data_IF_682908370143
#
_entry.id   IF_682908370143
#
_cell.length_a   1.000
_cell.length_b   1.000
_cell.length_c   1.000
_cell.angle_alpha   90.00
_cell.angle_beta   90.00
_cell.angle_gamma   90.00
#
_symmetry.space_group_name_H-M   'P 1'
#
loop_
_entity.id
_entity.type
_entity.pdbx_description
1 polymer ?
#
# COMPACT_ATOMS: atom_id res chain seq x y z
N UNK A 1 56.90 54.91 8.50
CA UNK A 1 55.24 54.89 8.02
C UNK A 1 54.54 55.50 6.92
N UNK A 2 54.90 55.32 5.12
CA UNK A 2 54.41 55.41 3.74
C UNK A 2 52.95 56.18 4.08
N UNK A 3 52.22 57.75 3.88
CA UNK A 3 51.25 58.01 4.38
C UNK A 3 50.48 57.73 2.89
N UNK A 4 49.60 57.04 3.03
CA UNK A 4 48.47 56.32 1.76
C UNK A 4 47.85 57.84 1.46
N UNK A 5 47.82 58.66 0.28
CA UNK A 5 47.42 59.86 0.23
C UNK A 5 45.91 59.72 0.12
N UNK A 6 45.28 60.57 0.03
CA UNK A 6 43.80 60.68 0.02
C UNK A 6 43.01 59.88 -1.15
N UNK A 7 43.75 60.47 -2.25
CA UNK A 7 43.38 60.39 -3.07
C UNK A 7 43.27 58.85 -3.69
N UNK A 8 44.38 58.28 -2.97
CA UNK A 8 44.31 56.90 -2.83
C UNK A 8 43.27 55.67 -2.26
N UNK A 9 42.89 56.60 -1.46
CA UNK A 9 41.72 55.46 -0.63
C UNK A 9 40.44 55.56 -1.20
N UNK A 10 40.18 56.88 -2.17
CA UNK A 10 39.41 57.77 -2.82
C UNK A 10 38.81 56.51 -3.91
N UNK A 11 40.13 56.78 -4.74
CA UNK A 11 40.09 55.40 -5.76
C UNK A 11 39.96 53.87 -5.83
N UNK A 12 40.31 53.32 -4.34
CA UNK A 12 40.19 52.01 -3.80
C UNK A 12 38.40 52.10 -3.25
N UNK A 13 38.13 52.74 -2.93
CA UNK A 13 36.84 52.80 -2.34
C UNK A 13 35.62 52.82 -3.61
N UNK A 14 35.99 53.53 -4.39
CA UNK A 14 35.53 53.46 -6.36
C UNK A 14 35.46 52.33 -6.92
N UNK A 15 35.95 51.77 -6.58
CA UNK A 15 36.66 51.01 -7.12
C UNK A 15 36.11 49.32 -6.44
N UNK A 16 35.75 49.49 -5.49
CA UNK A 16 35.47 48.73 -4.39
C UNK A 16 33.46 48.48 -4.51
N UNK A 17 33.28 50.20 -4.65
CA UNK A 17 32.07 50.40 -5.10
C UNK A 17 31.26 50.16 -6.52
N UNK A 18 32.28 49.82 -7.60
CA UNK A 18 31.99 49.30 -8.49
C UNK A 18 31.95 48.14 -9.12
N UNK A 19 32.29 46.94 -7.71
CA UNK A 19 32.05 45.98 -8.03
C UNK A 19 30.92 45.12 -7.19
N UNK A 20 30.29 45.86 -6.94
CA UNK A 20 28.80 45.60 -6.38
C UNK A 20 28.07 45.40 -7.66
N UNK A 21 28.22 44.62 -8.79
CA UNK A 21 27.56 44.09 -9.82
C UNK A 21 26.28 43.69 -9.57
N UNK A 22 25.30 44.30 -9.32
CA UNK A 22 23.96 43.91 -8.87
C UNK A 22 23.80 42.79 -9.64
N UNK A 23 23.64 41.43 -8.62
CA UNK A 23 23.24 40.39 -9.33
C UNK A 23 21.74 40.07 -9.85
N UNK A 24 21.71 41.09 -10.34
CA UNK A 24 19.74 41.14 -11.02
C UNK A 24 19.39 39.60 -11.31
N UNK A 25 18.83 39.18 -9.98
CA UNK A 25 18.16 37.43 -10.25
C UNK A 25 17.37 37.63 -11.59
N UNK A 26 17.83 37.32 -12.67
CA UNK A 26 17.21 36.59 -13.96
C UNK A 26 15.45 36.07 -13.65
N UNK A 27 14.55 36.59 -13.64
CA UNK A 27 13.29 35.89 -13.45
C UNK A 27 13.06 35.51 -14.56
N UNK A 28 13.69 34.05 -14.62
CA UNK A 28 13.22 33.06 -15.96
C UNK A 28 11.78 32.41 -15.22
N UNK A 29 11.09 32.90 -16.42
CA UNK A 29 9.70 33.15 -17.00
C UNK A 29 9.66 31.48 -16.80
N UNK A 30 8.60 30.73 -16.59
CA UNK A 30 8.72 29.32 -16.37
C UNK A 30 8.12 29.02 -17.87
N UNK A 31 8.31 28.28 -18.90
CA UNK A 31 7.68 27.90 -19.92
C UNK A 31 7.26 26.62 -19.80
N UNK A 32 6.13 26.60 -20.82
CA UNK A 32 5.84 25.41 -21.00
C UNK A 32 6.77 24.11 -21.15
N UNK A 33 7.67 24.43 -22.35
CA UNK A 33 8.90 22.94 -22.19
C UNK A 33 9.53 23.02 -20.96
N UNK A 34 9.37 23.86 -20.02
CA UNK A 34 9.74 23.43 -18.53
C UNK A 34 9.28 23.14 -17.62
N UNK A 35 8.12 22.71 -17.52
CA UNK A 35 6.79 22.03 -17.03
C UNK A 35 7.05 20.84 -17.23
N UNK A 36 7.43 20.33 -18.64
CA UNK A 36 7.30 19.10 -19.34
C UNK A 36 8.72 18.43 -19.25
N UNK A 37 9.91 19.46 -19.21
CA UNK A 37 11.07 18.76 -19.48
C UNK A 37 11.73 17.30 -18.14
N UNK A 38 12.44 16.88 -18.48
CA UNK A 38 13.35 15.54 -18.04
C UNK A 38 14.13 15.86 -17.32
N UNK A 39 14.78 16.07 -15.99
CA UNK A 39 14.11 15.82 -14.80
C UNK A 39 12.91 16.52 -14.77
N UNK A 40 11.96 16.33 -13.90
CA UNK A 40 10.42 17.38 -14.32
C UNK A 40 11.38 18.50 -12.80
N UNK A 41 10.88 20.01 -13.19
CA UNK A 41 11.39 20.62 -12.15
C UNK A 41 10.96 20.62 -10.62
N UNK A 42 10.14 20.06 -10.39
CA UNK A 42 9.46 19.84 -8.85
C UNK A 42 10.57 18.60 -8.37
N UNK A 43 11.47 17.82 -8.80
CA UNK A 43 12.13 16.73 -9.01
C UNK A 43 11.47 15.33 -8.70
N UNK A 44 11.90 15.11 -7.56
CA UNK A 44 11.46 13.24 -7.28
C UNK A 44 11.13 13.17 -6.18
N UNK A 45 9.72 12.92 -5.55
CA UNK A 45 9.78 12.49 -3.91
C UNK A 45 10.13 11.17 -3.74
N UNK A 46 10.61 10.84 -2.55
CA UNK A 46 10.49 9.57 -1.67
C UNK A 46 9.12 9.01 -1.60
N UNK A 47 8.71 7.52 -1.40
CA UNK A 47 7.43 7.32 -1.18
C UNK A 47 7.72 6.25 -0.58
N UNK A 48 6.57 5.47 0.41
CA UNK A 48 6.71 4.06 0.84
C UNK A 48 7.59 4.16 2.09
N UNK A 49 7.95 4.85 2.75
CA UNK A 49 8.42 5.12 3.94
C UNK A 49 8.31 3.85 5.06
N UNK A 50 9.42 3.19 5.44
CA UNK A 50 9.14 2.30 6.68
C UNK A 50 9.87 2.05 7.22
N UNK A 51 10.28 2.18 8.80
CA UNK A 51 10.95 2.39 9.80
C UNK A 51 11.33 0.80 9.87
N UNK A 52 12.63 0.78 10.41
CA UNK A 52 13.20 -0.72 10.78
C UNK A 52 12.52 -0.69 11.92
N UNK A 53 12.46 -1.75 12.94
CA UNK A 53 11.53 -2.15 13.87
C UNK A 53 12.69 -1.88 15.21
N UNK A 54 13.97 -1.85 15.20
CA UNK A 54 14.85 -0.88 16.00
C UNK A 54 15.14 0.79 15.91
N UNK A 55 14.46 0.87 14.93
CA UNK A 55 13.90 2.51 14.57
C UNK A 55 15.16 3.34 14.24
N UNK A 56 16.63 2.59 14.01
CA UNK A 56 17.75 3.16 13.39
C UNK A 56 17.89 3.59 11.86
N UNK A 57 16.55 2.58 11.35
CA UNK A 57 16.99 2.96 9.48
C UNK A 57 15.18 3.23 9.02
N UNK A 58 15.34 4.28 8.31
CA UNK A 58 13.92 4.13 7.18
C UNK A 58 14.16 3.84 5.90
N UNK A 59 13.77 2.61 5.42
CA UNK A 59 13.43 2.45 4.18
C UNK A 59 12.68 2.97 3.31
N UNK A 60 13.08 3.29 1.90
CA UNK A 60 11.81 4.57 1.20
C UNK A 60 12.51 3.84 -0.50
N UNK A 61 11.14 3.82 -0.77
CA UNK A 61 11.34 4.15 -2.87
C UNK A 61 11.30 5.46 -2.97
N UNK A 62 12.61 5.73 -4.02
CA UNK A 62 13.05 6.62 -4.58
C UNK A 62 13.70 6.74 -6.02
N UNK A 63 13.34 7.67 -6.54
CA UNK A 63 13.95 8.00 -8.06
C UNK A 63 14.90 8.88 -8.49
N UNK A 64 15.99 8.80 -8.12
CA UNK A 64 17.11 9.89 -8.67
C UNK A 64 16.90 10.83 -9.59
N UNK A 65 16.37 12.02 -9.61
CA UNK A 65 16.73 12.88 -10.96
C UNK A 65 17.01 12.77 -12.00
N UNK A 66 16.47 12.57 -13.12
CA UNK A 66 16.65 12.08 -14.33
C UNK A 66 17.15 10.69 -14.85
N UNK A 67 17.09 9.45 -13.65
CA UNK A 67 16.64 8.52 -14.07
C UNK A 67 15.43 7.91 -13.88
N UNK A 68 15.80 6.77 -14.63
CA UNK A 68 14.40 5.67 -14.78
C UNK A 68 13.84 4.63 -13.70
N UNK A 69 13.17 4.51 -13.18
CA UNK A 69 13.13 3.27 -11.90
C UNK A 69 13.13 3.79 -10.94
N UNK A 70 12.54 3.43 -9.81
CA UNK A 70 12.71 3.81 -8.56
C UNK A 70 13.72 2.78 -7.15
N UNK A 71 14.71 2.61 -7.32
CA UNK A 71 15.55 1.87 -5.98
C UNK A 71 14.87 1.80 -5.18
N UNK A 72 15.62 0.50 -4.28
CA UNK A 72 15.24 1.05 -2.12
C UNK A 72 16.45 1.92 -1.91
N UNK A 73 15.71 2.55 -1.07
CA UNK A 73 16.95 3.25 -0.19
C UNK A 73 16.96 3.51 1.05
N UNK A 74 18.29 3.79 1.92
CA UNK A 74 17.27 3.53 3.35
C UNK A 74 18.92 4.62 3.80
N UNK A 75 17.82 4.88 4.83
CA UNK A 75 18.45 6.58 5.48
C UNK A 75 18.57 6.36 6.92
N UNK A 76 19.68 6.31 7.81
CA UNK A 76 19.93 6.41 9.03
C UNK A 76 18.75 7.63 10.32
N UNK A 77 18.55 7.22 11.11
CA UNK A 77 17.33 7.98 11.97
C UNK A 77 17.53 9.74 11.66
N UNK A 78 18.34 10.03 12.31
CA UNK A 78 19.31 11.19 12.01
C UNK A 78 19.73 11.58 10.35
N UNK A 79 19.43 11.12 9.42
CA UNK A 79 19.30 11.66 8.22
C UNK A 79 20.73 12.05 8.21
N UNK A 80 21.70 11.76 8.63
CA UNK A 80 23.18 11.75 8.07
C UNK A 80 23.80 11.08 6.47
N UNK A 81 23.57 10.15 6.82
CA UNK A 81 23.17 8.69 6.02
C UNK A 81 22.06 8.23 4.77
N UNK A 82 22.43 8.79 3.53
CA UNK A 82 21.19 7.80 2.43
C UNK A 82 21.85 7.28 1.69
N UNK A 83 21.84 6.21 1.55
CA UNK A 83 22.21 5.29 0.36
C UNK A 83 20.94 4.67 -0.44
N UNK A 84 21.78 4.28 -1.46
CA UNK A 84 20.73 3.27 -2.42
C UNK A 84 21.34 1.85 -2.15
N UNK A 85 20.53 0.96 -1.60
CA UNK A 85 20.51 -0.76 -0.85
C UNK A 85 20.59 -1.56 -2.31
N UNK A 86 19.63 -1.40 -3.53
CA UNK A 86 19.41 -2.28 -4.84
C UNK A 86 18.67 -1.18 -5.52
N UNK A 87 19.13 -0.94 -6.79
CA UNK A 87 19.16 -0.57 -7.69
C UNK A 87 18.28 -1.38 -8.93
N UNK A 88 17.34 -1.31 -9.23
CA UNK A 88 16.90 -2.18 -10.43
C UNK A 88 16.88 -1.15 -11.28
N UNK A 89 17.31 -1.13 -12.54
CA UNK A 89 17.31 -0.22 -13.48
C UNK A 89 15.72 -0.20 -14.02
N UNK A 90 14.71 -1.28 -14.39
CA UNK A 90 13.53 -1.23 -14.95
C UNK A 90 12.46 -1.67 -14.04
N UNK A 91 12.43 -1.60 -12.84
CA UNK A 91 11.51 -2.08 -11.98
C UNK A 91 11.51 -1.27 -10.72
N UNK A 92 9.93 -0.87 -10.54
CA UNK A 92 9.43 -0.01 -9.63
C UNK A 92 9.64 -0.28 -8.01
N UNK A 93 10.11 -0.12 -7.15
CA UNK A 93 10.32 -0.68 -5.54
C UNK A 93 8.43 -0.22 -4.99
N UNK A 94 7.93 -1.04 -4.46
CA UNK A 94 6.96 -1.27 -3.96
C UNK A 94 6.78 -1.80 -2.28
N UNK A 95 5.98 -2.22 -1.75
CA UNK A 95 5.44 -2.53 -0.31
C UNK A 95 7.09 -2.76 0.16
N UNK A 96 7.35 -2.34 0.83
CA UNK A 96 8.62 -2.32 1.42
C UNK A 96 8.42 -2.78 2.93
N UNK A 97 8.77 -3.76 3.53
CA UNK A 97 8.52 -4.31 5.31
C UNK A 97 9.85 -4.96 5.26
N UNK A 98 10.09 -4.56 7.15
CA UNK A 98 11.41 -4.91 7.20
C UNK A 98 11.03 -6.85 8.53
N UNK A 99 12.10 -7.02 7.96
CA UNK A 99 11.74 -8.82 8.93
C UNK A 99 12.38 -8.76 10.66
N UNK A 100 13.51 -7.70 10.41
CA UNK A 100 14.57 -7.96 11.76
C UNK A 100 15.13 -6.39 11.20
N UNK A 101 16.21 -5.81 12.28
CA UNK A 101 16.60 -4.30 11.93
C UNK A 101 17.63 -4.45 10.62
N UNK A 102 18.05 -5.43 9.98
CA UNK A 102 19.10 -5.53 8.65
C UNK A 102 18.59 -5.88 7.84
N UNK A 103 17.63 -6.58 7.23
CA UNK A 103 16.72 -7.33 6.45
C UNK A 103 15.07 -6.52 5.88
N UNK A 104 15.29 -6.18 4.57
CA UNK A 104 14.39 -5.46 3.96
C UNK A 104 13.63 -6.78 3.22
N UNK A 105 12.51 -6.78 3.06
CA UNK A 105 11.91 -7.27 1.98
C UNK A 105 10.73 -6.48 1.15
N UNK A 106 10.91 -6.56 -0.34
CA UNK A 106 10.65 -5.56 -0.67
C UNK A 106 9.52 -6.04 -2.34
N UNK A 107 8.44 -5.60 -2.86
CA UNK A 107 8.04 -6.11 -3.90
C UNK A 107 8.79 -4.81 -5.19
N UNK A 108 9.70 -5.88 -6.13
CA UNK A 108 10.43 -5.18 -7.58
C UNK A 108 9.58 -5.87 -8.53
N UNK A 109 8.90 -5.07 -9.30
CA UNK A 109 8.57 -5.22 -10.51
C UNK A 109 7.65 -5.83 -9.92
N UNK A 110 7.42 -7.37 -10.37
CA UNK A 110 6.35 -8.50 -9.88
C UNK A 110 6.93 -9.54 -8.57
N UNK A 111 8.07 -9.37 -8.24
CA UNK A 111 9.07 -10.54 -7.72
C UNK A 111 8.78 -9.88 -6.07
N UNK A 112 8.68 -10.95 -4.92
CA UNK A 112 9.33 -10.48 -3.89
C UNK A 112 11.15 -10.89 -3.90
N UNK A 113 11.70 -9.65 -3.03
CA UNK A 113 12.90 -9.39 -2.93
C UNK A 113 13.66 -9.46 -1.57
N UNK A 114 14.60 -10.24 -1.03
CA UNK A 114 14.61 -10.13 -0.11
C UNK A 114 16.50 -9.04 0.02
N UNK A 115 16.66 -8.04 0.88
CA UNK A 115 17.63 -7.39 0.96
C UNK A 115 18.39 -7.42 2.30
N UNK A 116 19.45 -7.90 2.62
CA UNK A 116 20.46 -7.48 3.61
C UNK A 116 21.42 -6.87 3.66
N UNK A 117 21.07 -5.38 4.47
CA UNK A 117 21.74 -4.27 4.46
C UNK A 117 23.19 -4.61 4.83
N UNK A 118 23.48 -5.54 5.97
CA UNK A 118 24.77 -5.52 5.85
C UNK A 118 25.98 -6.52 4.87
N UNK A 119 25.16 -7.60 4.40
CA UNK A 119 25.79 -8.13 3.35
C UNK A 119 26.05 -7.73 2.51
N UNK A 120 25.09 -6.26 2.12
CA UNK A 120 24.63 -5.80 0.77
C UNK A 120 24.34 -6.37 -0.30
N UNK A 121 23.05 -7.67 -0.15
CA UNK A 121 22.91 -8.97 -0.75
C UNK A 121 22.03 -8.74 -1.11
N UNK A 122 21.53 -9.06 -2.57
CA UNK A 122 19.88 -9.19 -2.84
C UNK A 122 19.45 -10.27 -3.05
N UNK A 123 18.63 -10.93 -2.51
CA UNK A 123 17.89 -12.51 -3.03
C UNK A 123 16.06 -12.01 -3.61
N UNK A 124 16.17 -13.01 -4.82
CA UNK A 124 14.94 -12.73 -5.12
C UNK A 124 14.22 -14.11 -4.83
N UNK A 125 12.84 -14.06 -3.85
CA UNK A 125 12.13 -15.13 -2.93
C UNK A 125 11.29 -15.62 -4.09
N UNK A 126 10.51 -14.94 -4.97
CA UNK A 126 9.41 -15.20 -6.10
C UNK A 126 9.70 -15.63 -7.64
N UNK A 127 9.03 -16.36 -8.62
CA UNK A 127 9.38 -16.39 -9.99
C UNK A 127 8.19 -15.98 -10.67
N UNK A 128 6.82 -15.12 -10.61
CA UNK A 128 5.67 -14.88 -10.82
C UNK A 128 5.69 -14.20 -12.08
N UNK A 129 4.93 -14.00 -13.38
CA UNK A 129 4.66 -13.66 -14.46
C UNK A 129 3.76 -12.57 -14.27
N UNK A 130 2.63 -12.26 -13.48
CA UNK A 130 1.75 -11.37 -13.25
C UNK A 130 2.47 -10.66 -11.39
N UNK A 131 1.83 -9.86 -11.48
CA UNK A 131 1.86 -8.98 -10.42
C UNK A 131 1.73 -8.87 -9.60
N UNK A 132 2.35 -9.22 -8.42
CA UNK A 132 2.32 -9.55 -6.82
C UNK A 132 1.75 -8.18 -6.16
N UNK A 133 1.36 -8.12 -4.93
CA UNK A 133 1.41 -6.75 -4.15
C UNK A 133 0.40 -7.03 -2.77
N UNK A 134 0.31 -5.73 -2.48
CA UNK A 134 -0.36 -6.25 -0.59
C UNK A 134 0.44 -6.85 0.54
N UNK A 135 1.81 -6.99 0.12
CA UNK A 135 3.15 -7.72 0.97
C UNK A 135 2.96 -7.07 2.85
N UNK A 136 2.88 -8.21 3.05
CA UNK A 136 3.23 -8.13 4.87
C UNK A 136 3.80 -9.45 5.65
N UNK A 137 4.70 -8.98 6.55
CA UNK A 137 5.53 -10.22 7.40
C UNK A 137 4.46 -10.30 8.74
N UNK A 138 4.83 -11.63 8.59
CA UNK A 138 3.84 -12.47 9.99
C UNK A 138 5.03 -12.06 11.16
N UNK A 139 3.80 -11.84 12.32
CA UNK A 139 4.63 -11.81 13.67
C UNK A 139 5.54 -12.01 14.29
N UNK A 140 5.96 -13.45 13.78
CA UNK A 140 7.08 -13.69 13.67
C UNK A 140 8.67 -13.59 12.98
N UNK A 141 8.07 -12.70 12.04
CA UNK A 141 8.82 -12.31 11.15
C UNK A 141 9.60 -13.36 10.01
N UNK A 142 9.24 -14.64 10.17
CA UNK A 142 9.42 -15.93 9.12
C UNK A 142 8.92 -16.24 8.26
N UNK A 143 7.75 -15.80 8.05
CA UNK A 143 7.29 -15.63 6.57
C UNK A 143 6.54 -14.22 6.09
N UNK A 144 6.41 -13.96 4.69
CA UNK A 144 6.04 -13.27 4.02
C UNK A 144 4.51 -13.82 3.42
N UNK A 145 3.62 -12.76 3.71
CA UNK A 145 2.05 -13.15 2.62
C UNK A 145 2.22 -11.94 1.52
N UNK A 146 1.35 -11.82 0.53
CA UNK A 146 1.21 -11.34 -0.61
C UNK A 146 0.14 -11.89 -1.39
N UNK A 147 -0.76 -10.53 -2.39
CA UNK A 147 -1.43 -11.12 -2.93
C UNK A 147 -1.02 -11.27 -4.80
N UNK A 148 -1.84 -12.52 -4.80
CA UNK A 148 -1.20 -12.93 -6.64
C UNK A 148 -2.24 -13.20 -7.12
N UNK A 149 -2.62 -12.92 -8.41
CA UNK A 149 -4.12 -12.95 -9.28
C UNK A 149 -5.05 -13.18 -8.36
N UNK A 150 -5.49 -12.64 -7.53
CA UNK A 150 -6.91 -12.46 -6.18
C UNK A 150 -6.67 -13.70 -5.17
N UNK A 151 -5.65 -14.32 -4.91
CA UNK A 151 -4.94 -15.21 -3.94
C UNK A 151 -4.18 -14.82 -2.79
N UNK A 152 -4.57 -15.15 -1.84
CA UNK A 152 -3.51 -15.27 -0.77
C UNK A 152 -2.33 -16.05 -0.98
N UNK A 153 -0.99 -15.90 -0.89
CA UNK A 153 0.05 -16.58 -1.39
C UNK A 153 1.16 -16.16 0.24
N UNK A 154 2.14 -17.13 0.24
CA UNK A 154 3.12 -17.35 1.12
C UNK A 154 4.50 -17.79 1.09
N UNK A 155 5.70 -17.21 1.47
CA UNK A 155 6.76 -17.11 1.36
C UNK A 155 7.12 -17.59 2.68
N UNK A 156 8.12 -18.99 2.92
CA UNK A 156 8.70 -18.81 4.10
C UNK A 156 9.90 -18.83 3.87
N UNK A 157 10.03 -17.52 4.63
CA UNK A 157 11.90 -16.62 4.55
C UNK A 157 12.98 -17.34 4.64
N UNK A 158 12.77 -18.66 5.80
CA UNK A 158 13.88 -19.58 6.14
C UNK A 158 14.17 -20.23 4.98
N UNK A 159 13.42 -21.59 4.66
CA UNK A 159 13.41 -22.34 3.08
C UNK A 159 13.52 -21.67 2.41
N UNK A 160 13.05 -20.23 2.27
CA UNK A 160 12.51 -19.61 0.71
C UNK A 160 11.37 -20.31 0.06
N UNK A 161 10.49 -20.98 0.22
CA UNK A 161 9.63 -21.80 -0.41
C UNK A 161 8.70 -20.83 -0.33
N UNK A 162 7.85 -21.21 -1.78
CA UNK A 162 6.96 -20.08 -1.91
C UNK A 162 5.41 -20.71 -1.87
N UNK A 163 4.38 -20.85 -1.82
CA UNK A 163 3.05 -22.12 -1.55
C UNK A 163 1.75 -20.92 -1.86
N UNK A 164 0.59 -21.05 -2.55
CA UNK A 164 -0.43 -20.41 -2.60
C UNK A 164 -1.56 -21.38 -1.23
N UNK A 165 -2.07 -19.58 -0.97
CA UNK A 165 -2.60 -20.58 0.04
C UNK A 165 -4.33 -20.09 0.24
N UNK A 166 -4.29 -20.18 -0.63
CA UNK A 166 -6.25 -19.76 -0.73
C UNK A 166 -6.48 -19.77 -2.65
N UNK A 167 -7.30 -20.71 -3.26
CA UNK A 167 -7.74 -20.66 -4.20
C UNK A 167 -9.56 -19.60 -4.52
N UNK A 168 -9.39 -18.90 -4.14
CA UNK A 168 -10.28 -17.80 -4.53
C UNK A 168 -10.36 -17.15 -5.30
N UNK A 169 -9.31 -16.55 -6.16
CA UNK A 169 -8.70 -15.85 -6.67
C UNK A 169 -9.31 -17.01 -8.33
N UNK A 170 -10.43 -16.34 -9.09
CA UNK A 170 -10.45 -16.77 -10.67
C UNK A 170 -9.00 -16.33 -11.13
N UNK A 171 -8.15 -17.26 -11.43
CA UNK A 171 -7.25 -16.53 -12.37
C UNK A 171 -8.07 -15.85 -13.29
N UNK A 172 -7.89 -14.54 -13.60
CA UNK A 172 -8.64 -13.82 -14.39
C UNK A 172 -8.74 -14.45 -15.95
N UNK A 173 -9.95 -14.96 -16.00
CA UNK A 173 -10.23 -15.77 -17.43
C UNK A 173 -10.89 -14.76 -18.44
N UNK A 174 -10.49 -13.80 -17.95
CA UNK A 174 -10.78 -12.14 -18.83
C UNK A 174 -10.02 -11.17 -18.34
N UNK A 175 -8.93 -11.20 -18.74
CA UNK A 175 -8.65 -9.33 -18.81
C UNK A 175 -9.10 -9.10 -19.84
N UNK A 176 -10.39 -8.70 -20.00
CA UNK A 176 -11.50 -7.98 -20.93
C UNK A 176 -11.13 -6.54 -20.95
N UNK A 177 -10.08 -6.85 -22.07
CA UNK A 177 -9.51 -5.35 -22.52
C UNK A 177 -8.27 -5.20 -21.58
N UNK A 178 -7.46 -4.43 -21.65
CA UNK A 178 -6.09 -3.99 -20.87
C UNK A 178 -6.74 -2.45 -20.58
N UNK A 179 -7.64 -2.60 -19.77
CA UNK A 179 -8.61 -1.56 -18.94
C UNK A 179 -7.90 -1.20 -17.94
N UNK A 180 -7.82 -0.26 -17.21
CA UNK A 180 -8.16 -0.15 -15.82
C UNK A 180 -9.05 -0.42 -14.93
N UNK A 181 -10.26 -0.65 -15.78
CA UNK A 181 -11.50 -1.38 -14.85
C UNK A 181 -12.17 -2.55 -14.85
N UNK A 182 -11.24 -3.66 -15.61
CA UNK A 182 -11.74 -5.14 -15.71
C UNK A 182 -11.02 -5.67 -13.63
N UNK A 183 -11.85 -5.75 -13.23
CA UNK A 183 -11.73 -6.10 -11.92
C UNK A 183 -12.51 -7.75 -11.95
N UNK A 184 -11.03 -8.60 -11.38
CA UNK A 184 -11.85 -10.00 -11.29
C UNK A 184 -12.82 -10.21 -11.01
N UNK A 185 -13.55 -11.65 -11.56
CA UNK A 185 -14.98 -11.97 -10.98
C UNK A 185 -14.86 -12.31 -9.36
N UNK A 186 -13.68 -12.71 -8.88
CA UNK A 186 -13.43 -13.25 -7.65
C UNK A 186 -12.17 -12.98 -7.46
N UNK A 187 -11.91 -12.18 -5.98
CA UNK A 187 -10.24 -12.37 -5.78
C UNK A 187 -10.63 -11.76 -3.85
N UNK A 188 -9.32 -12.41 -3.63
CA UNK A 188 -9.09 -11.05 -1.83
C UNK A 188 -8.49 -10.25 -2.24
N UNK A 189 -9.41 -9.44 -1.84
CA UNK A 189 -9.61 -7.92 -3.06
C UNK A 189 -10.14 -6.83 -1.26
N UNK A 190 -9.72 -5.36 -1.88
CA UNK A 190 -9.72 -4.53 -0.61
C UNK A 190 -11.21 -4.90 -0.07
N UNK A 191 -11.74 -4.26 1.02
CA UNK A 191 -13.14 -4.26 1.66
C UNK A 191 -14.02 -2.50 1.31
N UNK A 192 -14.99 -2.34 1.38
CA UNK A 192 -15.72 -0.63 1.43
C UNK A 192 -14.44 -0.08 2.02
N UNK A 193 -14.82 0.96 0.91
CA UNK A 193 -14.06 2.57 1.35
C UNK A 193 -12.82 2.37 1.52
N UNK A 194 -12.15 1.66 1.01
CA UNK A 194 -10.40 1.03 0.95
C UNK A 194 -10.40 0.41 2.32
N UNK A 195 -10.70 -0.06 2.62
CA UNK A 195 -10.38 -1.61 4.38
C UNK A 195 -9.52 -2.00 3.45
N UNK A 196 -9.47 -3.11 4.62
CA UNK A 196 -7.99 -3.40 4.67
C UNK A 196 -8.27 -4.80 3.40
N UNK A 197 -7.16 -5.56 3.24
CA UNK A 197 -7.76 -6.57 2.13
C UNK A 197 -7.13 -7.55 3.02
N UNK A 198 -6.41 -7.91 3.78
CA UNK A 198 -6.10 -8.99 4.98
C UNK A 198 -5.05 -8.52 5.67
N UNK A 199 -5.19 -8.77 7.00
CA UNK A 199 -4.08 -8.78 8.42
C UNK A 199 -3.74 -10.11 8.79
N UNK A 200 -2.74 -10.28 9.41
CA UNK A 200 -2.22 -11.21 10.22
C UNK A 200 -3.06 -10.72 11.93
N UNK A 201 -3.34 -12.23 12.44
CA UNK A 201 -3.53 -12.02 13.78
C UNK A 201 -1.91 -12.21 14.50
N UNK A 202 -1.93 -11.50 15.83
CA UNK A 202 -0.63 -11.61 16.31
C UNK A 202 0.00 -12.71 16.65
N UNK A 203 -0.55 -13.43 17.22
CA UNK A 203 0.20 -15.24 17.35
C UNK A 203 0.44 -15.92 15.95
N UNK A 204 0.27 -15.22 14.77
CA UNK A 204 0.74 -15.57 13.43
C UNK A 204 -0.18 -17.07 12.89
N UNK A 205 -1.21 -17.16 13.82
CA UNK A 205 -1.92 -18.19 12.92
C UNK A 205 -2.65 -18.34 12.32
N UNK A 206 -3.66 -17.00 12.26
CA UNK A 206 -4.35 -16.59 11.51
C UNK A 206 -4.34 -15.26 10.73
N UNK A 207 -5.11 -15.56 9.44
CA UNK A 207 -5.23 -14.50 8.54
C UNK A 207 -6.35 -13.99 8.43
N UNK A 208 -6.95 -12.95 8.67
CA UNK A 208 -8.57 -12.41 8.31
C UNK A 208 -7.90 -11.63 7.10
N UNK A 209 -9.22 -12.16 6.15
CA UNK A 209 -8.93 -11.44 4.73
C UNK A 209 -10.49 -10.99 4.08
N UNK A 210 -10.66 -10.00 3.05
CA UNK A 210 -11.95 -9.39 2.26
C UNK A 210 -11.52 -10.81 1.30
N UNK A 211 -13.17 -11.78 0.99
CA UNK A 211 -13.41 -12.31 -0.85
C UNK A 211 -14.17 -11.05 -0.97
N UNK A 212 -14.53 -11.25 -2.23
CA UNK A 212 -15.21 -10.60 -3.24
C UNK A 212 -15.40 -11.09 -4.52
N UNK A 213 -16.55 -11.59 -4.62
CA UNK A 213 -17.53 -11.86 -6.13
C UNK A 213 -18.59 -10.84 -6.05
N UNK A 214 -18.13 -10.65 -7.95
CA UNK A 214 -18.91 -10.00 -8.70
C UNK A 214 -19.63 -11.00 -9.95
N UNK A 215 -19.81 -11.98 -9.73
CA UNK A 215 -20.07 -13.08 -10.71
C UNK A 215 -20.98 -12.22 -10.91
N UNK A 216 -22.52 -12.31 -10.25
CA UNK A 216 -24.00 -11.52 -10.31
C UNK A 216 -23.79 -9.76 -10.77
N UNK A 217 -22.66 -9.21 -10.90
CA UNK A 217 -22.79 -8.25 -11.06
C UNK A 217 -23.22 -8.08 -13.03
N UNK A 218 -24.03 -6.79 -13.52
CA UNK A 218 -23.96 -6.65 -14.80
C UNK A 218 -22.64 -6.24 -15.33
N UNK A 219 -22.63 -7.23 -16.76
CA UNK A 219 -21.49 -6.85 -17.42
C UNK A 219 -22.29 -5.42 -18.43
N UNK A 220 -21.12 -3.86 -18.71
CA UNK A 220 -20.98 -3.26 -19.07
C UNK A 220 -19.96 -3.08 -20.14
N UNK A 221 -20.77 -2.82 -21.88
CA UNK A 221 -19.46 -2.80 -22.58
C UNK A 221 -19.32 -1.20 -22.38
N UNK A 222 -17.89 -1.12 -22.32
CA UNK A 222 -17.59 1.00 -22.70
C UNK A 222 -16.65 0.11 -23.37
N UNK A 223 -16.23 1.17 -24.83
CA UNK A 223 -15.83 1.55 -25.71
C UNK A 223 -14.59 1.50 -25.68
N UNK A 224 -13.27 1.17 -26.53
CA UNK A 224 -11.97 1.73 -26.91
C UNK A 224 -12.20 2.62 -27.80
N UNK A 225 -11.88 4.12 -27.64
CA UNK A 225 -11.91 5.03 -28.81
C UNK A 225 -10.49 5.15 -29.00
N UNK A 226 -9.31 4.71 -28.39
CA UNK A 226 -8.48 4.85 -28.39
C UNK A 226 -7.46 3.42 -28.71
N UNK A 227 -7.82 2.50 -29.52
CA UNK A 227 -7.71 1.65 -30.24
C UNK A 227 -7.83 1.55 -32.05
N UNK A 228 -6.76 1.63 -32.41
CA UNK A 228 -7.04 1.58 -34.01
C UNK A 228 -8.63 0.76 -34.82
N UNK A 229 -9.15 0.05 -34.21
CA UNK A 229 -10.29 -0.62 -33.83
C UNK A 229 -10.65 -0.73 -32.59
N UNK A 230 -12.09 -0.27 -32.86
CA UNK A 230 -13.15 -0.24 -31.79
C UNK A 230 -13.24 -1.15 -30.97
N UNK A 231 -12.94 -1.72 -29.97
CA UNK A 231 -12.98 -2.95 -29.15
C UNK A 231 -13.96 -3.08 -27.91
N UNK A 232 -14.91 -3.71 -27.52
CA UNK A 232 -15.48 -3.42 -26.78
C UNK A 232 -14.70 -3.75 -25.09
N UNK A 233 -14.59 -2.84 -24.36
CA UNK A 233 -14.25 -3.36 -23.01
C UNK A 233 -15.49 -3.42 -22.25
N UNK A 234 -15.56 -5.12 -21.51
CA UNK A 234 -16.85 -5.23 -20.67
C UNK A 234 -15.98 -4.84 -19.29
N UNK A 235 -16.42 -4.29 -18.57
CA UNK A 235 -16.76 -3.68 -16.98
C UNK A 235 -17.85 -4.05 -16.25
N UNK A 236 -17.72 -4.79 -15.33
CA UNK A 236 -18.35 -5.21 -14.09
C UNK A 236 -19.07 -3.55 -13.32
N UNK A 237 -20.20 -3.75 -13.72
CA UNK A 237 -20.66 -2.34 -12.86
C UNK A 237 -22.12 -2.26 -12.83
N UNK A 238 -23.00 -2.18 -11.18
CA UNK A 238 -24.04 -2.33 -10.86
C UNK A 238 -24.59 -0.87 -11.10
N UNK A 239 -25.90 -0.89 -11.73
CA UNK A 239 -26.96 0.16 -11.65
C UNK A 239 -27.71 -0.01 -10.78
N UNK A 240 -28.08 1.44 -10.04
CA UNK A 240 -29.42 1.24 -8.84
C UNK A 240 -30.39 -0.09 -9.63
N UNK A 241 -30.67 -1.05 -8.49
CA UNK A 241 -31.43 -2.03 -8.70
C UNK A 241 -30.55 -2.97 -9.13
N UNK A 242 -29.23 -3.16 -9.67
CA UNK A 242 -28.86 -4.34 -9.66
C UNK A 242 -28.02 -5.24 -8.73
N UNK A 243 -28.09 -6.06 -8.70
CA UNK A 243 -26.58 -7.20 -7.86
C UNK A 243 -25.63 -6.49 -7.80
N UNK A 244 -24.93 -6.18 -6.11
CA UNK A 244 -23.41 -5.55 -6.21
C UNK A 244 -22.72 -6.61 -6.01
N UNK A 245 -21.64 -6.55 -5.97
CA UNK A 245 -20.39 -7.33 -5.47
C UNK A 245 -21.19 -7.98 -3.65
N UNK A 246 -20.81 -9.28 -3.74
CA UNK A 246 -20.65 -9.73 -2.65
C UNK A 246 -19.50 -9.77 -1.79
N UNK A 247 -19.17 -9.39 -0.65
CA UNK A 247 -18.26 -9.36 0.07
C UNK A 247 -18.18 -10.25 1.31
N UNK A 248 -17.37 -10.79 1.98
CA UNK A 248 -17.45 -11.89 3.53
C UNK A 248 -15.63 -11.59 3.68
N UNK A 249 -15.89 -11.27 5.09
CA UNK A 249 -14.56 -11.71 5.66
C UNK A 249 -14.45 -13.39 5.99
N UNK A 250 -13.00 -13.82 5.54
CA UNK A 250 -12.75 -15.06 5.54
C UNK A 250 -11.40 -14.99 6.37
N UNK A 251 -11.24 -16.21 7.46
CA UNK A 251 -10.21 -16.72 8.63
C UNK A 251 -9.35 -17.79 7.85
N UNK A 252 -8.34 -17.67 7.85
CA UNK A 252 -7.61 -18.70 7.08
C UNK A 252 -6.63 -18.70 8.47
N UNK A 253 -6.89 -20.36 8.59
CA UNK A 253 -5.43 -21.26 9.48
C UNK A 253 -4.33 -21.33 8.26
N UNK A 254 -3.22 -20.70 9.18
CA UNK A 254 -2.22 -20.77 8.28
C UNK A 254 -1.64 -22.37 7.91
N UNK A 255 -1.78 -23.17 9.06
CA UNK A 255 -1.31 -24.23 9.34
C UNK A 255 -1.78 -25.25 8.20
N UNK A 256 -3.25 -25.25 8.63
CA UNK A 256 -4.62 -26.20 8.00
C UNK A 256 -5.23 -25.98 6.99
N UNK A 257 -4.75 -24.53 6.52
CA UNK A 257 -5.34 -23.78 5.34
C UNK A 257 -7.12 -23.87 5.50
N UNK A 258 -7.35 -24.13 6.41
CA UNK A 258 -8.93 -24.49 6.56
C UNK A 258 -9.21 -22.89 6.69
N UNK A 259 -10.70 -22.09 5.83
CA UNK A 259 -11.17 -21.36 5.56
C UNK A 259 -12.08 -21.42 6.40
N UNK A 260 -13.07 -20.45 7.26
CA UNK A 260 -13.76 -19.96 7.84
C UNK A 260 -14.44 -18.66 7.61
N UNK A 261 -15.36 -18.56 7.13
CA UNK A 261 -16.20 -17.88 6.82
C UNK A 261 -17.14 -16.59 7.79
N UNK A 262 -17.06 -15.74 8.19
CA UNK A 262 -17.67 -15.19 9.10
C UNK A 262 -19.38 -14.86 8.64
N UNK A 263 -20.45 -14.98 9.54
CA UNK A 263 -21.81 -14.76 9.30
C UNK A 263 -22.07 -13.93 9.83
N UNK A 264 -21.94 -12.64 9.12
CA UNK A 264 -22.35 -11.08 8.87
C UNK A 264 -24.10 -11.22 8.58
N UNK A 265 -24.85 -10.58 9.74
CA UNK A 265 -26.44 -10.43 9.44
C UNK A 265 -26.56 -9.24 8.32
N UNK A 266 -27.80 -9.99 7.48
CA UNK A 266 -28.19 -8.48 7.15
C UNK A 266 -28.76 -7.64 7.49
N UNK A 267 -28.57 -6.30 7.11
CA UNK A 267 -27.58 -5.87 5.84
C UNK A 267 -26.33 -5.69 5.97
N UNK A 268 -25.47 -5.87 6.80
CA UNK A 268 -23.79 -5.49 7.46
C UNK A 268 -23.06 -6.58 6.25
N UNK A 269 -23.60 -7.90 5.89
CA UNK A 269 -22.63 -8.75 5.21
C UNK A 269 -22.33 -8.53 4.42
N UNK A 270 -22.22 -7.21 3.49
CA UNK A 270 -21.23 -6.55 2.33
C UNK A 270 -20.29 -5.36 2.79
N UNK A 271 -20.89 -5.02 3.93
CA UNK A 271 -20.30 -3.67 4.25
C UNK A 271 -19.25 -3.49 5.51
N UNK A 272 -18.61 -4.61 5.07
CA UNK A 272 -17.36 -4.53 6.17
C UNK A 272 -16.59 -3.38 5.70
N UNK A 273 -15.82 -2.13 6.78
CA UNK A 273 -15.44 -1.07 6.42
C UNK A 273 -13.92 -1.66 7.03
N UNK A 274 -13.61 -2.39 7.91
CA UNK A 274 -12.37 -2.31 8.80
C UNK A 274 -12.77 -3.76 9.38
N UNK A 275 -11.21 -4.30 9.64
CA UNK A 275 -11.20 -5.47 10.74
C UNK A 275 -9.59 -5.36 11.26
N UNK A 276 -9.39 -5.44 12.58
CA UNK A 276 -8.42 -5.23 13.51
C UNK A 276 -8.23 -6.43 14.36
N UNK A 277 -6.81 -7.13 14.87
CA UNK A 277 -6.82 -7.74 15.75
C UNK A 277 -6.55 -7.27 17.10
N UNK A 278 -7.25 -7.88 17.90
CA UNK A 278 -6.49 -7.45 19.87
C UNK A 278 -5.40 -8.34 19.88
N UNK A 279 -4.46 -7.85 20.28
CA UNK A 279 -3.08 -8.50 21.29
C UNK A 279 -3.27 -9.74 21.69
N UNK A 280 -4.71 -10.33 21.74
CA UNK A 280 -5.06 -11.62 22.49
C UNK A 280 -5.46 -11.87 20.94
N UNK A 281 -5.67 -11.90 20.23
CA UNK A 281 -5.91 -12.38 18.76
C UNK A 281 -7.65 -12.60 18.59
N UNK A 282 -8.23 -11.56 18.91
CA UNK A 282 -9.94 -11.55 19.15
C UNK A 282 -9.51 -10.42 17.86
N UNK A 283 -10.66 -10.82 17.07
CA UNK A 283 -10.90 -9.84 15.95
C UNK A 283 -12.25 -9.01 16.18
N UNK A 284 -11.73 -7.66 15.71
CA UNK A 284 -12.98 -6.48 15.75
C UNK A 284 -13.03 -6.74 14.56
N UNK A 285 -14.63 -6.50 14.63
CA UNK A 285 -15.24 -6.25 12.88
C UNK A 285 -15.89 -5.11 12.62
N UNK A 286 -15.43 -4.09 11.85
CA UNK A 286 -15.99 -2.95 11.93
C UNK A 286 -17.11 -2.77 10.48
N UNK A 287 -18.44 -2.94 10.92
CA UNK A 287 -19.43 -2.71 9.69
C UNK A 287 -20.72 -1.90 9.69
N UNK A 288 -20.65 -1.37 8.30
CA UNK A 288 -21.82 0.03 8.14
C UNK A 288 -23.08 -1.31 7.60
N UNK A 289 -24.15 -0.73 7.53
CA UNK A 289 -25.24 -0.89 6.85
C UNK A 289 -25.22 -0.57 5.59
N UNK A 290 -26.21 -1.17 4.13
CA UNK A 290 -26.24 -1.02 2.94
C UNK A 290 -26.37 0.42 2.40
N UNK A 291 -27.43 1.36 3.78
CA UNK A 291 -27.64 2.27 3.20
C UNK A 291 -26.48 3.34 4.17
N UNK A 292 -25.66 2.83 4.85
CA UNK A 292 -24.64 3.71 5.67
C UNK A 292 -25.07 4.80 6.53
N UNK A 293 -26.69 4.00 7.10
CA UNK A 293 -27.23 5.09 8.40
C UNK A 293 -26.69 4.54 9.69
N UNK A 294 -26.24 3.00 9.39
CA UNK A 294 -26.33 2.55 10.80
C UNK A 294 -25.16 1.99 11.08
N UNK A 295 -23.94 1.90 12.00
CA UNK A 295 -22.64 1.11 11.85
C UNK A 295 -22.26 0.20 13.16
N UNK A 296 -21.98 -0.56 13.15
CA UNK A 296 -21.85 -1.60 14.49
C UNK A 296 -20.58 -2.29 14.37
N UNK A 297 -20.21 -2.64 15.29
CA UNK A 297 -18.57 -3.15 15.65
C UNK A 297 -19.23 -4.63 16.17
N UNK A 298 -18.42 -5.97 15.90
CA UNK A 298 -18.68 -7.08 16.50
C UNK A 298 -17.19 -7.31 16.54
N UNK A 299 -16.89 -8.25 17.64
CA UNK A 299 -16.08 -9.13 18.01
C UNK A 299 -16.22 -10.50 17.75
N UNK A 300 -14.79 -11.33 17.11
CA UNK A 300 -14.90 -12.97 17.17
C UNK A 300 -13.87 -13.10 18.22
N UNK A 301 -14.45 -13.70 19.11
CA UNK A 301 -13.17 -14.44 19.78
C UNK A 301 -11.95 -15.12 18.96
N UNK A 302 -11.30 -15.35 19.63
CA UNK A 302 -9.79 -16.13 19.11
C UNK A 302 -10.08 -17.51 18.87
N UNK A 303 -9.83 -18.29 17.88
CA UNK A 303 -10.41 -19.76 17.33
C UNK A 303 -11.70 -19.84 16.97
N UNK A 304 -12.87 -18.58 17.13
CA UNK A 304 -13.88 -18.37 17.38
C UNK A 304 -14.65 -18.74 15.76
N UNK A 305 -15.84 -18.54 15.17
CA UNK A 305 -16.47 -17.76 14.08
C UNK A 305 -17.86 -17.12 14.70
N UNK A 306 -18.06 -17.09 16.01
CA UNK A 306 -19.44 -16.12 16.48
C UNK A 306 -18.54 -15.04 16.01
N UNK A 307 -19.76 -14.07 15.95
CA UNK A 307 -20.13 -13.03 15.84
C UNK A 307 -21.31 -12.12 17.21
N UNK A 308 -20.20 -11.33 18.20
CA UNK A 308 -20.76 -10.60 19.37
C UNK A 308 -20.79 -9.69 19.22
N UNK A 309 -22.30 -8.59 18.88
CA UNK A 309 -22.44 -7.22 18.99
C UNK A 309 -21.43 -6.27 19.66
N UNK A 310 -20.68 -5.58 20.07
CA UNK A 310 -20.62 -4.89 21.17
C UNK A 310 -20.70 -3.30 21.18
N UNK A 311 -21.13 -2.78 19.99
CA UNK A 311 -21.16 -1.52 20.31
C UNK A 311 -22.33 -1.18 18.32
N UNK A 312 -23.07 0.08 18.64
CA UNK A 312 -24.49 0.14 17.61
C UNK A 312 -24.33 1.49 17.82
N UNK A 313 -24.78 2.10 16.45
CA UNK A 313 -25.28 3.73 16.37
C UNK A 313 -26.01 3.96 15.01
N UNK A 314 -26.97 4.53 15.39
CA UNK A 314 -27.88 5.21 13.91
C UNK A 314 -28.54 6.28 13.68
N UNK A 315 -28.03 6.82 12.18
CA UNK A 315 -28.38 8.29 12.40
C UNK A 315 -29.07 8.27 11.48
N UNK A 316 -29.96 9.44 11.20
CA UNK A 316 -30.88 9.95 10.57
C UNK A 316 -30.43 10.52 9.06
N UNK A 317 -28.92 10.40 8.84
CA UNK A 317 -29.11 10.54 7.44
C UNK A 317 -27.38 9.75 7.39
N UNK A 318 -26.98 9.49 5.98
CA UNK A 318 -26.11 8.71 5.49
C UNK A 318 -24.86 9.01 5.99
N UNK A 319 -23.75 8.30 6.84
CA UNK A 319 -22.31 8.98 7.53
C UNK A 319 -21.38 8.60 5.58
N UNK A 320 -20.71 9.78 5.74
CA UNK A 320 -19.94 10.41 4.87
C UNK A 320 -18.30 9.84 5.41
N UNK A 321 -18.32 10.39 6.95
CA UNK A 321 -16.96 10.24 7.15
C UNK A 321 -16.15 8.81 7.40
N UNK A 322 -14.80 9.55 7.33
CA UNK A 322 -13.76 8.19 7.62
C UNK A 322 -14.03 7.28 8.95
N UNK A 323 -13.91 6.58 9.30
CA UNK A 323 -14.29 5.53 10.26
C UNK A 323 -12.98 5.12 10.64
N UNK A 324 -12.42 4.92 12.13
CA UNK A 324 -11.48 3.84 12.59
C UNK A 324 -12.08 3.40 13.83
N UNK A 325 -11.68 2.08 13.69
CA UNK A 325 -11.91 1.54 14.88
C UNK A 325 -10.45 0.35 14.99
N UNK A 326 -10.02 0.75 16.55
CA UNK A 326 -8.93 -0.23 17.38
C UNK A 326 -8.43 -0.56 18.43
N UNK A 327 -8.51 -1.71 18.53
CA UNK A 327 -8.26 -2.33 20.09
C UNK A 327 -7.28 -1.28 20.60
N UNK A 328 -7.58 -1.20 21.73
CA UNK A 328 -6.40 -0.66 22.75
C UNK A 328 -5.53 -1.21 23.22
N UNK A 329 -3.99 -1.10 23.30
CA UNK A 329 -2.79 -2.08 23.88
C UNK A 329 -3.03 -3.08 24.45
N UNK A 330 -3.94 -2.72 25.57
CA UNK A 330 -4.53 -3.90 26.44
C UNK A 330 -5.53 -5.06 26.55
N UNK A 331 -6.00 -4.67 24.81
CA UNK A 331 -6.59 -5.86 24.63
C UNK A 331 -8.28 -6.06 24.54
N UNK A 332 -8.61 -4.87 25.83
CA UNK A 332 -10.05 -5.11 26.75
C UNK A 332 -11.08 -4.12 26.06
N UNK A 333 -10.25 -3.13 25.60
CA UNK A 333 -11.18 -1.60 25.09
C UNK A 333 -11.14 -2.35 23.59
N UNK A 334 -11.89 -1.41 22.80
CA UNK A 334 -12.40 -0.58 21.39
C UNK A 334 -12.16 1.20 21.71
N UNK A 335 -11.38 1.51 20.86
CA UNK A 335 -11.27 2.64 20.11
C UNK A 335 -12.23 2.98 19.20
N UNK A 336 -12.89 3.90 18.51
CA UNK A 336 -13.20 4.39 17.86
C UNK A 336 -13.76 5.83 17.55
N UNK A 337 -14.01 6.18 16.20
CA UNK A 337 -14.51 7.51 15.93
C UNK A 337 -15.68 7.41 15.32
#
# INVERSE_FOLDING_TARGET
MKQISFWQTCIITALLMAMTSTVKAQESVLTLDDLFATPKLTGTSPSMPSWAPDSKYLAFSWSEPGKSGRGLWVSTSDGKEVRLVSNMASASVRDIVWTDANTVISLRGNNLWETSLSKEEDIQLTTVMTGAGNLSISPSGNQAAYIQNGDLWLVDLVSKQNSQLTEIGMASLSRLGKGRYSRPEREIGPGIWSGPIYKWSPDGKTIAFHSVNRSEMRKVPFPDYLADETSPNEVRRSYPGDPNEIRRVGLINIESGNIIYLDLPAPYANQVIDFNWSPNSDLLVDTASDTAVERKLFVVASGESQLREIWRSVRESRMYTSFGSTWHPDGKKVIFL
#
